data_IF_566337832152
#
_entry.id   IF_566337832152
#
_cell.length_a   1.000
_cell.length_b   1.000
_cell.length_c   1.000
_cell.angle_alpha   90.00
_cell.angle_beta   90.00
_cell.angle_gamma   90.00
#
_symmetry.space_group_name_H-M   'P 1'
#
loop_
_entity.id
_entity.type
_entity.pdbx_description
1 polymer ?
#
# COMPACT_ATOMS: atom_id res chain seq x y z
N UNK A 1 6.06 18.33 -15.72
CA UNK A 1 7.06 17.09 -16.46
C UNK A 1 6.08 16.15 -15.32
N UNK A 2 5.44 15.36 -16.19
CA UNK A 2 4.81 14.02 -14.69
C UNK A 2 6.16 13.26 -15.01
N UNK A 3 6.44 13.13 -13.59
CA UNK A 3 7.54 11.92 -13.46
C UNK A 3 6.62 10.62 -12.87
N UNK A 4 6.40 9.79 -13.89
CA UNK A 4 6.15 8.75 -12.99
C UNK A 4 6.93 8.00 -12.08
N UNK A 5 6.62 8.27 -10.73
CA UNK A 5 7.35 7.61 -9.43
C UNK A 5 6.64 6.20 -8.99
N UNK A 6 6.65 5.45 -9.85
CA UNK A 6 6.63 4.18 -8.94
C UNK A 6 7.95 3.90 -7.56
N UNK A 7 6.90 4.42 -6.19
CA UNK A 7 7.75 3.94 -5.29
C UNK A 7 6.86 3.32 -3.97
N UNK A 8 6.32 1.90 -4.77
CA UNK A 8 5.64 0.98 -3.78
C UNK A 8 6.50 0.59 -2.65
N UNK A 9 6.97 1.08 -1.37
CA UNK A 9 7.46 0.62 -0.85
C UNK A 9 6.80 -0.25 0.10
N UNK A 10 7.18 -1.55 0.12
CA UNK A 10 6.43 -2.86 0.77
C UNK A 10 6.66 -3.25 2.35
N UNK A 11 5.25 -3.06 2.64
CA UNK A 11 5.40 -3.43 4.54
C UNK A 11 4.93 -3.93 4.79
N UNK A 12 5.25 -4.49 6.33
CA UNK A 12 4.62 -5.24 7.19
C UNK A 12 6.00 -6.95 7.27
N UNK A 13 6.07 -6.96 8.10
CA UNK A 13 7.67 -7.86 9.09
C UNK A 13 7.46 -9.42 8.07
N UNK A 14 5.94 -10.00 7.98
CA UNK A 14 5.20 -11.01 7.38
C UNK A 14 5.97 -11.30 6.01
N UNK A 15 5.13 -10.34 5.36
CA UNK A 15 5.35 -10.33 3.80
C UNK A 15 7.19 -10.20 3.42
N UNK A 16 7.84 -9.28 4.01
CA UNK A 16 8.96 -9.16 3.51
C UNK A 16 9.50 -10.29 4.62
N UNK A 17 9.47 -11.08 5.12
CA UNK A 17 10.15 -11.93 5.67
C UNK A 17 10.05 -13.28 4.65
N UNK A 18 9.06 -13.34 3.45
CA UNK A 18 8.64 -14.20 2.48
C UNK A 18 9.21 -13.83 1.60
N UNK A 19 9.96 -12.81 1.58
CA UNK A 19 11.07 -12.61 -0.13
C UNK A 19 9.19 -11.88 -1.15
N UNK A 20 8.37 -11.48 -0.61
CA UNK A 20 7.32 -10.91 -1.32
C UNK A 20 6.06 -12.41 -1.92
N UNK A 21 6.74 -13.21 -1.50
CA UNK A 21 5.69 -14.52 -1.87
C UNK A 21 3.56 -14.35 -1.27
N UNK A 22 4.01 -13.12 -0.54
CA UNK A 22 3.12 -12.97 0.22
C UNK A 22 1.62 -12.73 -0.68
N UNK A 23 2.20 -12.05 -1.99
CA UNK A 23 0.86 -11.94 -2.94
C UNK A 23 0.22 -13.13 -3.27
N UNK A 24 0.75 -14.07 -3.26
CA UNK A 24 -0.01 -15.37 -3.79
C UNK A 24 -0.48 -16.14 -1.91
N UNK A 25 -0.53 -15.42 -1.00
CA UNK A 25 -0.77 -15.99 0.34
C UNK A 25 -2.09 -15.27 0.48
N UNK A 26 -1.55 -13.85 0.82
CA UNK A 26 -3.13 -12.56 0.59
C UNK A 26 -3.88 -12.97 1.76
N UNK A 27 -3.31 -13.16 3.16
CA UNK A 27 -4.20 -13.83 4.25
C UNK A 27 -3.79 -13.06 5.95
N UNK A 28 -3.74 -11.93 5.79
CA UNK A 28 -3.52 -11.04 6.79
C UNK A 28 -3.87 -9.71 6.57
N UNK A 29 -4.32 -8.29 7.47
CA UNK A 29 -3.96 -7.02 7.47
C UNK A 29 -2.69 -6.95 6.46
N UNK A 30 -2.17 -7.31 6.19
CA UNK A 30 -0.92 -6.42 5.23
C UNK A 30 -1.32 -7.08 4.10
N UNK A 31 -2.56 -7.84 3.59
CA UNK A 31 -3.15 -7.58 2.14
C UNK A 31 -3.64 -6.50 1.58
N UNK A 32 -3.70 -5.86 2.28
CA UNK A 32 -4.09 -4.28 1.84
C UNK A 32 -3.46 -3.67 0.93
N UNK A 33 -2.07 -3.66 1.27
CA UNK A 33 -1.13 -2.88 0.30
C UNK A 33 -0.62 -4.09 -0.62
N UNK A 34 -0.65 -5.75 -0.30
CA UNK A 34 0.32 -6.26 -1.23
C UNK A 34 -0.74 -7.02 -2.10
N UNK A 35 -1.85 -7.34 -2.12
CA UNK A 35 -3.02 -8.00 -2.81
C UNK A 35 -4.53 -7.80 -2.16
N UNK A 36 -5.32 -6.63 -2.36
CA UNK A 36 -6.72 -6.42 -1.64
C UNK A 36 -7.55 -7.71 -2.18
N UNK A 37 -6.95 -8.82 -3.14
CA UNK A 37 -8.31 -9.64 -3.59
C UNK A 37 -8.06 -11.03 -2.40
N UNK A 38 -7.11 -10.36 -1.42
CA UNK A 38 -6.78 -11.67 -0.56
C UNK A 38 -7.90 -10.77 1.40
N UNK A 39 -8.65 -9.71 0.51
CA UNK A 39 -9.29 -8.99 1.88
C UNK A 39 -10.64 -9.84 2.09
N UNK A 40 -11.28 -10.99 1.24
CA UNK A 40 -12.24 -11.10 1.59
C UNK A 40 -12.74 -12.41 2.37
N UNK A 41 -10.89 -13.06 2.39
CA UNK A 41 -10.65 -14.14 2.91
C UNK A 41 -10.56 -13.98 4.48
N UNK A 42 -9.72 -12.74 4.74
CA UNK A 42 -10.39 -11.91 6.66
C UNK A 42 -11.17 -12.36 7.17
N UNK A 43 -11.65 -13.41 7.62
CA UNK A 43 -12.82 -13.49 8.58
C UNK A 43 -13.36 -12.54 8.98
N UNK A 44 -11.93 -11.75 10.00
CA UNK A 44 -12.42 -10.84 10.92
C UNK A 44 -11.77 -9.56 10.71
N UNK A 45 -12.19 -8.79 11.73
CA UNK A 45 -11.56 -7.23 11.54
C UNK A 45 -10.17 -7.61 11.70
N UNK A 46 -9.36 -6.78 11.89
CA UNK A 46 -7.77 -6.71 11.54
C UNK A 46 -7.55 -5.36 11.65
N UNK A 47 -6.07 -5.31 12.50
CA UNK A 47 -5.61 -4.31 12.76
C UNK A 47 -4.16 -4.39 12.68
N UNK A 48 -3.22 -3.79 12.09
CA UNK A 48 -1.91 -3.81 11.98
C UNK A 48 -1.21 -2.80 12.01
N UNK A 49 0.13 -2.65 12.79
CA UNK A 49 0.77 -1.17 12.36
C UNK A 49 2.11 -2.13 12.48
N UNK A 50 3.21 -1.22 11.96
CA UNK A 50 4.18 -1.33 11.87
C UNK A 50 5.41 -0.34 12.02
N UNK A 51 6.25 0.25 12.81
CA UNK A 51 7.17 1.14 13.06
C UNK A 51 8.75 0.50 12.48
N UNK A 52 9.30 1.47 11.33
CA UNK A 52 10.87 1.23 11.22
C UNK A 52 11.74 2.70 11.11
N UNK A 53 12.96 2.10 11.87
CA UNK A 53 14.33 2.95 11.07
C UNK A 53 14.99 2.68 9.96
N UNK A 54 14.20 3.00 8.46
CA UNK A 54 15.02 1.83 7.35
C UNK A 54 16.80 2.25 7.28
N UNK A 55 17.25 1.04 7.26
CA UNK A 55 18.39 0.72 7.27
C UNK A 55 19.65 1.64 7.95
N UNK A 56 18.62 2.06 9.17
CA UNK A 56 20.07 2.88 10.28
C UNK A 56 20.16 4.30 9.96
N UNK A 57 19.55 4.67 9.14
CA UNK A 57 20.13 6.10 7.95
C UNK A 57 19.08 7.62 8.72
N UNK A 58 17.91 7.14 9.78
CA UNK A 58 17.24 7.96 10.60
C UNK A 58 16.12 8.58 9.93
N UNK A 59 15.69 7.78 8.68
CA UNK A 59 14.65 7.33 7.35
C UNK A 59 13.52 6.66 8.32
N UNK A 60 12.78 7.40 9.24
CA UNK A 60 11.20 6.64 9.94
C UNK A 60 10.38 5.93 8.45
N UNK A 61 9.84 4.65 8.96
CA UNK A 61 8.57 4.25 7.92
C UNK A 61 7.69 3.90 9.05
N UNK A 62 6.42 4.54 8.90
CA UNK A 62 5.09 4.26 9.78
C UNK A 62 4.41 3.82 9.33
N UNK A 63 3.80 2.80 9.44
CA UNK A 63 2.59 2.20 8.95
C UNK A 63 1.08 1.55 9.94
N UNK A 64 -0.02 2.00 9.50
CA UNK A 64 -1.08 1.94 10.03
C UNK A 64 -1.91 1.19 8.82
N UNK A 65 -2.81 -0.42 9.06
CA UNK A 65 -3.65 -0.67 8.21
C UNK A 65 -4.68 -1.12 9.11
N UNK A 66 -6.08 -1.62 8.96
CA UNK A 66 -7.73 -2.09 9.30
C UNK A 66 -8.25 -2.58 7.97
N UNK A 67 -8.69 -3.83 8.36
CA UNK A 67 -9.88 -4.56 7.55
C UNK A 67 -10.86 -4.88 8.28
N UNK A 68 -11.78 -4.27 7.78
CA UNK A 68 -13.12 -4.88 7.99
C UNK A 68 -14.22 -5.51 6.96
N UNK A 69 -14.12 -6.92 7.41
CA UNK A 69 -14.52 -7.81 6.56
C UNK A 69 -16.40 -7.54 6.71
N UNK A 70 -17.32 -7.37 5.48
CA UNK A 70 -18.40 -7.13 5.70
C UNK A 70 -19.51 -8.23 5.78
N UNK A 71 -19.14 -9.29 4.56
CA UNK A 71 -19.75 -10.38 3.88
C UNK A 71 -18.38 -11.38 3.71
N UNK A 72 -19.10 -12.67 4.06
CA UNK A 72 -17.64 -13.80 3.79
C UNK A 72 -17.13 -13.68 2.27
N UNK A 73 -18.27 -12.56 1.99
CA UNK A 73 -17.24 -12.35 0.06
C UNK A 73 -17.04 -10.84 0.09
N UNK A 74 -17.03 -10.12 1.04
CA UNK A 74 -16.95 -8.80 0.46
C UNK A 74 -16.46 -8.21 1.89
N UNK A 75 -14.91 -7.26 1.78
CA UNK A 75 -14.44 -6.76 2.60
C UNK A 75 -13.69 -5.58 2.00
N UNK A 76 -13.53 -4.21 2.96
CA UNK A 76 -12.95 -3.45 2.80
C UNK A 76 -11.35 -3.51 3.41
N UNK A 77 -10.70 -2.48 3.06
CA UNK A 77 -9.19 -2.49 3.89
C UNK A 77 -9.02 -0.69 3.53
N UNK A 78 -8.71 -0.45 4.98
CA UNK A 78 -7.94 1.16 4.50
C UNK A 78 -6.11 1.00 5.53
N UNK A 79 -5.20 1.77 4.74
CA UNK A 79 -4.33 1.55 5.34
C UNK A 79 -3.49 3.49 5.12
N UNK A 80 -2.67 3.51 6.32
CA UNK A 80 -1.84 5.13 5.73
C UNK A 80 -0.13 4.29 6.19
N UNK A 81 0.38 4.62 5.05
CA UNK A 81 2.00 4.71 5.38
C UNK A 81 2.66 5.97 5.38
N UNK A 82 3.72 6.31 5.94
CA UNK A 82 4.26 7.59 6.09
C UNK A 82 5.92 7.11 5.81
N UNK A 83 6.67 8.02 5.36
CA UNK A 83 8.22 7.31 5.33
C UNK A 83 8.41 9.27 5.46
N UNK A 84 9.42 9.54 6.56
CA UNK A 84 10.08 10.58 7.00
C UNK A 84 11.14 10.59 6.88
N UNK A 85 12.06 11.52 6.85
CA UNK A 85 13.41 11.83 6.93
C UNK A 85 13.64 13.02 7.16
N UNK A 86 14.33 13.81 8.77
CA UNK A 86 14.12 14.84 8.77
C UNK A 86 15.57 15.28 9.68
N UNK A 87 16.33 16.01 8.97
CA UNK A 87 17.48 16.54 9.25
C UNK A 87 17.56 18.07 10.12
N UNK A 88 18.60 19.06 10.34
CA UNK A 88 18.71 20.31 10.59
C UNK A 88 18.52 21.22 8.85
N UNK A 89 18.76 20.88 8.06
CA UNK A 89 18.96 21.61 6.76
C UNK A 89 17.72 20.78 5.84
N UNK A 90 17.45 19.26 5.82
CA UNK A 90 16.57 18.90 4.99
C UNK A 90 15.18 17.91 5.37
N UNK A 91 13.78 18.20 4.98
CA UNK A 91 13.13 17.29 5.54
C UNK A 91 12.33 17.02 4.28
N UNK A 92 11.91 15.39 4.43
CA UNK A 92 11.25 15.03 3.37
C UNK A 92 9.80 14.28 3.98
N UNK A 93 8.74 14.03 3.18
CA UNK A 93 8.01 13.42 4.10
C UNK A 93 6.72 12.79 2.47
N UNK A 94 6.53 11.16 2.63
CA UNK A 94 6.26 11.09 1.89
C UNK A 94 4.76 10.00 2.47
N UNK A 95 3.64 10.66 2.03
CA UNK A 95 2.17 9.88 2.97
C UNK A 95 1.66 9.15 2.28
N UNK A 96 1.21 7.85 1.80
CA UNK A 96 0.67 7.54 1.44
C UNK A 96 -1.24 6.37 2.32
N UNK A 97 -2.27 7.15 1.91
CA UNK A 97 -3.36 6.71 2.16
C UNK A 97 -4.11 5.58 1.37
N UNK A 98 -4.20 4.24 1.41
CA UNK A 98 -4.91 3.20 0.33
C UNK A 98 -6.37 2.86 1.17
N UNK A 99 -7.01 2.72 -0.30
CA UNK A 99 -8.54 2.74 0.08
C UNK A 99 -8.69 1.63 -0.73
N UNK A 100 -8.83 0.26 0.05
CA UNK A 100 -8.99 -1.47 -0.69
C UNK A 100 -10.16 -1.60 -0.74
N UNK A 101 -10.87 -2.49 -1.44
CA UNK A 101 -11.77 -3.20 -1.56
C UNK A 101 -11.29 -4.90 -2.10
N UNK A 102 -11.92 -5.77 -1.72
CA UNK A 102 -11.59 -7.17 -1.93
C UNK A 102 -13.10 -8.07 -2.20
N UNK A 103 -13.19 -8.85 -3.26
CA UNK A 103 -14.66 -9.31 -3.72
C UNK A 103 -14.19 -10.37 -3.85
N UNK A 104 -14.58 -11.80 -3.23
CA UNK A 104 -14.97 -13.05 -4.14
C UNK A 104 -16.07 -13.84 -4.82
N UNK A 105 -16.44 -13.37 -5.62
CA UNK A 105 -17.20 -13.90 -6.53
C UNK A 105 -17.26 -15.43 -6.73
N UNK A 106 -16.38 -16.13 -6.89
CA UNK A 106 -16.22 -18.04 -6.80
C UNK A 106 -15.14 -18.44 -5.55
N UNK A 107 -15.60 -19.68 -5.32
CA UNK A 107 -14.56 -19.81 -3.73
C UNK A 107 -13.35 -19.96 -4.81
N UNK A 108 -12.77 -20.25 -5.70
CA UNK A 108 -11.51 -20.46 -6.68
C UNK A 108 -11.10 -19.09 -6.73
N UNK A 109 -12.19 -17.95 -6.80
CA UNK A 109 -11.46 -16.69 -7.64
C UNK A 109 -12.00 -15.82 -6.91
N UNK A 110 -10.91 -14.65 -6.09
CA UNK A 110 -11.13 -13.48 -5.55
C UNK A 110 -10.20 -12.27 -6.50
N UNK A 111 -11.30 -10.88 -6.75
CA UNK A 111 -10.72 -9.75 -7.21
C UNK A 111 -10.49 -8.58 -5.71
N UNK A 112 -9.64 -7.78 -6.30
CA UNK A 112 -9.60 -6.25 -5.73
C UNK A 112 -8.89 -5.50 -6.40
N UNK A 113 -9.25 -4.46 -5.65
CA UNK A 113 -9.11 -3.13 -5.97
C UNK A 113 -7.96 -1.94 -5.21
N UNK A 114 -7.53 -1.24 -5.18
CA UNK A 114 -7.24 -0.25 -4.10
C UNK A 114 -6.91 1.32 -4.99
N UNK A 115 -7.75 1.95 -4.28
CA UNK A 115 -7.50 3.70 -4.61
C UNK A 115 -6.23 4.24 -3.81
N UNK A 116 -5.20 4.80 -4.48
CA UNK A 116 -3.84 5.09 -3.55
C UNK A 116 -4.19 6.72 -3.70
N UNK A 117 -3.84 7.37 -2.56
CA UNK A 117 -3.65 9.06 -2.54
C UNK A 117 -2.06 8.90 -1.91
N UNK A 118 -1.49 9.67 -2.90
CA UNK A 118 0.17 10.07 -2.31
C UNK A 118 0.31 11.47 -1.80
N UNK A 119 0.90 11.90 -1.08
CA UNK A 119 1.28 13.18 -0.79
C UNK A 119 2.37 13.34 -0.40
N UNK A 120 3.33 14.30 -1.30
CA UNK A 120 5.02 14.34 -0.78
C UNK A 120 5.32 15.81 -0.65
N UNK A 121 6.11 16.19 -0.01
CA UNK A 121 6.77 17.20 0.98
C UNK A 121 8.31 17.41 0.77
N UNK A 122 9.01 18.10 0.04
CA UNK A 122 10.53 18.00 0.75
C UNK A 122 11.02 19.89 0.88
N UNK A 123 11.48 20.09 2.35
CA UNK A 123 11.99 20.69 2.65
C UNK A 123 12.99 21.37 2.90
N UNK A 124 13.78 22.61 2.34
CA UNK A 124 15.16 22.94 2.55
C UNK A 124 15.46 24.06 3.46
N UNK A 125 15.93 23.97 4.64
CA UNK A 125 15.56 25.32 5.26
C UNK A 125 14.44 25.48 5.71
N UNK A 126 13.53 24.89 6.15
CA UNK A 126 12.28 25.24 6.50
C UNK A 126 11.33 25.85 5.58
N UNK A 127 12.08 25.84 4.08
CA UNK A 127 11.01 26.02 3.11
C UNK A 127 10.44 25.65 2.05
N UNK A 128 9.00 24.63 1.85
CA UNK A 128 9.37 23.79 1.29
C UNK A 128 9.15 23.77 -0.54
N UNK A 129 9.83 23.00 -1.13
CA UNK A 129 10.36 23.02 -2.20
C UNK A 129 9.84 21.79 -3.06
N UNK A 130 9.02 20.87 -2.85
CA UNK A 130 8.53 19.74 -3.95
C UNK A 130 7.20 19.45 -3.27
N UNK A 131 6.42 19.93 -3.13
CA UNK A 131 5.19 19.89 -2.64
C UNK A 131 4.20 19.27 -3.84
N UNK A 132 3.63 17.83 -3.73
CA UNK A 132 3.05 17.20 -4.68
C UNK A 132 2.22 15.96 -4.32
N UNK A 133 1.19 16.15 -4.88
CA UNK A 133 -0.22 15.07 -4.93
C UNK A 133 -0.22 14.27 -5.89
N UNK A 134 -0.17 13.23 -5.51
CA UNK A 134 -1.17 11.88 -6.25
C UNK A 134 -2.25 10.88 -6.11
N UNK A 135 -3.02 10.63 -7.47
CA UNK A 135 -3.69 9.35 -7.33
C UNK A 135 -3.55 7.72 -8.03
N UNK A 136 -3.70 7.21 -7.32
CA UNK A 136 -3.16 5.58 -8.21
C UNK A 136 -4.34 4.72 -7.87
N UNK A 137 -4.30 3.85 -9.08
CA UNK A 137 -5.08 2.64 -9.03
C UNK A 137 -4.06 1.07 -9.11
N UNK A 138 -4.31 0.41 -8.18
CA UNK A 138 -4.18 -1.23 -8.14
C UNK A 138 -5.38 -1.75 -8.50
N UNK A 139 -4.53 -2.86 -8.84
CA UNK A 139 -5.72 -3.98 -9.50
C UNK A 139 -5.13 -5.34 -8.81
N UNK A 140 -6.17 -5.98 -8.49
CA UNK A 140 -5.49 -7.76 -8.18
C UNK A 140 -6.49 -8.58 -8.24
N UNK A 141 -5.49 -9.98 -8.26
CA UNK A 141 -6.17 -11.49 -8.24
C UNK A 141 -5.78 -12.44 -7.63
N UNK A 142 -6.54 -13.30 -7.07
CA UNK A 142 -6.42 -14.28 -6.50
C UNK A 142 -6.99 -15.82 -6.63
N UNK A 143 -6.57 -16.50 -7.15
CA UNK A 143 -6.99 -18.07 -7.78
C UNK A 143 -6.43 -19.28 -7.13
N UNK A 144 -7.55 -19.69 -6.29
CA UNK A 144 -6.74 -21.13 -5.48
C UNK A 144 -7.66 -22.12 -5.92
N UNK A 145 -7.29 -22.92 -7.13
CA UNK A 145 -7.73 -23.92 -8.30
C UNK A 145 -7.59 -25.24 -7.21
N UNK A 146 -6.72 -25.14 -6.47
CA UNK A 146 -6.79 -26.73 -5.13
C UNK A 146 -6.69 -26.00 -4.24
N UNK A 147 -7.07 -26.73 -2.96
CA UNK A 147 -6.61 -26.69 -1.18
C UNK A 147 -5.41 -25.91 -0.99
N UNK A 148 -4.03 -26.23 -1.91
CA UNK A 148 -2.70 -26.04 -1.51
C UNK A 148 -1.93 -25.15 -2.48
N UNK A 149 -2.74 -24.52 -3.80
CA UNK A 149 -2.33 -24.00 -4.63
C UNK A 149 -3.24 -22.94 -5.10
N UNK A 150 -2.18 -21.52 -4.61
CA UNK A 150 -2.40 -20.23 -4.89
C UNK A 150 -1.73 -19.37 -6.24
N UNK A 151 -2.13 -18.94 -6.71
CA UNK A 151 -1.82 -17.90 -7.39
C UNK A 151 -2.10 -16.23 -7.13
N UNK A 152 -1.57 -15.48 -7.15
CA UNK A 152 -1.69 -14.26 -6.93
C UNK A 152 -1.13 -13.33 -7.57
N UNK A 153 -1.76 -12.35 -8.57
CA UNK A 153 -1.14 -11.08 -9.69
C UNK A 153 -1.85 -9.82 -9.05
N UNK A 154 -1.11 -9.06 -8.87
CA UNK A 154 -1.19 -7.62 -8.73
C UNK A 154 -0.63 -7.16 -9.60
N UNK A 155 -1.18 -5.79 -10.18
CA UNK A 155 -1.04 -4.59 -11.03
C UNK A 155 -1.16 -3.36 -10.49
N UNK A 156 0.02 -2.95 -10.05
CA UNK A 156 0.08 -1.73 -9.64
C UNK A 156 0.45 -0.25 -10.49
N UNK A 157 -0.09 0.76 -9.94
CA UNK A 157 -0.28 2.01 -10.14
C UNK A 157 -0.97 2.17 -11.53
N UNK A 158 -1.98 1.24 -12.31
CA UNK A 158 -2.71 1.56 -13.58
C UNK A 158 -2.95 2.85 -13.90
N UNK A 159 -2.78 3.57 -15.11
CA UNK A 159 -2.62 4.83 -15.98
C UNK A 159 -2.04 5.82 -15.19
N UNK A 160 -0.36 5.87 -14.33
CA UNK A 160 0.21 6.08 -14.11
C UNK A 160 -0.24 7.06 -12.21
N UNK A 161 0.92 7.28 -11.62
CA UNK A 161 0.31 8.10 -10.39
C UNK A 161 0.25 9.53 -11.02
N UNK A 162 -0.58 10.45 -11.46
CA UNK A 162 -0.62 11.70 -11.78
C UNK A 162 -0.10 12.57 -10.52
N UNK A 163 1.09 12.81 -10.54
CA UNK A 163 1.78 13.63 -9.25
C UNK A 163 1.65 15.10 -9.81
N UNK A 164 0.87 15.58 -9.22
CA UNK A 164 1.37 17.14 -9.35
C UNK A 164 1.52 18.30 -8.71
N UNK A 165 3.34 18.56 -9.15
CA UNK A 165 3.93 19.51 -8.40
C UNK A 165 3.78 20.53 -8.23
N UNK A 166 3.45 21.26 -6.81
CA UNK A 166 2.97 22.92 -7.11
C UNK A 166 4.22 23.59 -6.69
N UNK A 167 4.94 24.07 -7.86
CA UNK A 167 6.01 25.16 -8.24
C UNK A 167 5.34 26.22 -7.43
N UNK A 168 6.06 26.78 -6.10
CA UNK A 168 6.01 27.95 -6.18
C UNK A 168 7.63 28.48 -6.89
N UNK A 169 7.29 29.56 -7.87
CA UNK A 169 8.70 30.09 -7.88
C UNK A 169 8.23 31.54 -6.62
#
# INVERSE_FOLDING_TARGET
MTVSAQDQLFVGTRPLGMGGAFMAVANDGNTITWNPAGLPRLRRKEFNSTYADLYGMGISHSYIGIVWPFSDRLALGMDWASLGFDDQELGYSDNKLNFSFGYQPLKILSIGGTMKYVSRDMSLDGTSYGKSDGIGFDVSLLIAPLKNLRLGLGLFDLGGTSILYKNKV
#
